data_IF_730372430530
#
_entry.id   IF_730372430530
#
_cell.length_a   1.000
_cell.length_b   1.000
_cell.length_c   1.000
_cell.angle_alpha   90.00
_cell.angle_beta   90.00
_cell.angle_gamma   90.00
#
_symmetry.space_group_name_H-M   'P 1'
#
loop_
_entity.id
_entity.type
_entity.pdbx_description
1 polymer ?
#
# COMPACT_ATOMS: atom_id res chain seq x y z
N UNK A 1 5.91 39.08 -4.15
CA UNK A 1 5.52 38.14 -3.49
C UNK A 1 4.29 38.08 -3.25
N UNK A 2 3.29 37.11 -2.67
CA UNK A 2 1.96 37.01 -2.33
C UNK A 2 1.64 35.86 -1.07
N UNK A 3 0.72 36.44 -0.33
CA UNK A 3 0.55 35.62 0.71
C UNK A 3 -0.22 33.95 -0.23
N UNK A 4 0.46 33.04 1.01
CA UNK A 4 -0.49 31.79 1.39
C UNK A 4 -1.84 31.84 0.33
N UNK A 5 -2.45 32.82 1.72
CA UNK A 5 -4.14 32.52 0.90
C UNK A 5 -4.11 33.43 -0.36
N UNK A 6 -3.56 34.14 -0.79
CA UNK A 6 -4.16 34.56 -2.13
C UNK A 6 -3.55 33.69 -3.27
N UNK A 7 -2.48 32.80 -3.21
CA UNK A 7 -1.86 32.03 -4.30
C UNK A 7 -3.34 30.94 -3.77
N UNK A 8 -3.81 30.32 -2.52
CA UNK A 8 -3.82 29.47 -2.71
C UNK A 8 -5.46 29.56 -3.64
N UNK A 9 -6.33 30.70 -3.00
CA UNK A 9 -7.75 31.42 -3.65
C UNK A 9 -7.92 31.33 -5.26
N UNK A 10 -6.19 31.89 -5.53
CA UNK A 10 -6.34 31.79 -7.16
C UNK A 10 -6.23 31.02 -7.93
N UNK A 11 -6.05 29.03 -7.14
CA UNK A 11 -5.38 28.37 -7.40
C UNK A 11 -6.84 27.60 -7.58
N UNK A 12 -7.59 27.30 -6.89
CA UNK A 12 -8.82 27.36 -6.35
C UNK A 12 -9.64 27.79 -7.55
N UNK A 13 -9.81 28.86 -7.81
CA UNK A 13 -10.99 28.95 -9.07
C UNK A 13 -9.97 28.67 -9.93
N UNK A 14 -8.94 28.43 -10.56
CA UNK A 14 -8.24 28.25 -12.28
C UNK A 14 -9.00 26.23 -12.04
N UNK A 15 -8.59 25.99 -10.35
CA UNK A 15 -9.03 24.21 -10.38
C UNK A 15 -10.41 24.00 -10.63
N UNK A 16 -11.57 24.76 -10.38
CA UNK A 16 -13.10 24.70 -10.63
C UNK A 16 -13.49 23.88 -11.98
N UNK A 17 -13.21 24.00 -13.11
CA UNK A 17 -13.58 23.45 -13.80
C UNK A 17 -13.13 21.68 -13.94
N UNK A 18 -12.02 21.45 -13.05
CA UNK A 18 -11.04 20.31 -13.30
C UNK A 18 -11.46 19.17 -12.05
N UNK A 19 -12.35 19.43 -11.55
CA UNK A 19 -12.98 18.95 -10.15
C UNK A 19 -11.56 18.40 -9.33
N UNK A 20 -10.59 19.50 -9.08
CA UNK A 20 -9.67 19.31 -8.44
C UNK A 20 -9.93 19.48 -6.96
N UNK A 21 -9.62 18.82 -5.66
CA UNK A 21 -10.19 18.43 -4.08
C UNK A 21 -9.23 19.93 -3.89
N UNK A 22 -9.76 20.68 -2.91
CA UNK A 22 -9.24 21.88 -2.28
C UNK A 22 -8.08 21.22 -1.00
N UNK A 23 -8.45 19.90 -0.68
CA UNK A 23 -7.54 19.06 0.21
C UNK A 23 -6.01 19.11 -0.85
N UNK A 24 -5.99 18.45 -2.28
CA UNK A 24 -5.00 18.41 -2.84
C UNK A 24 -3.90 19.87 -3.13
N UNK A 25 -4.70 21.03 -3.20
CA UNK A 25 -3.89 22.45 -3.10
C UNK A 25 -3.40 22.37 -1.71
N UNK A 26 -3.96 22.30 -0.58
CA UNK A 26 -3.49 22.66 0.83
C UNK A 26 -2.23 21.68 0.68
N UNK A 27 -2.45 19.68 0.49
CA UNK A 27 -1.32 19.42 0.51
C UNK A 27 -0.11 19.85 -0.50
N UNK A 28 -0.08 20.52 -1.53
CA UNK A 28 1.01 20.84 -2.25
C UNK A 28 1.41 22.13 -1.43
N UNK A 29 0.96 23.02 -1.15
CA UNK A 29 0.80 24.07 -0.32
C UNK A 29 1.93 23.91 0.63
N UNK A 30 1.41 23.01 1.73
CA UNK A 30 2.01 22.21 2.85
C UNK A 30 3.33 21.89 2.48
N UNK A 31 3.81 21.00 1.46
CA UNK A 31 5.03 20.57 1.13
C UNK A 31 5.89 21.47 0.67
N UNK A 32 5.50 22.36 -0.12
CA UNK A 32 6.04 23.38 -1.03
C UNK A 32 6.84 24.56 0.32
N UNK A 33 5.89 25.03 1.41
CA UNK A 33 6.12 25.37 2.27
C UNK A 33 7.33 24.75 3.40
N UNK A 34 7.37 23.52 3.71
CA UNK A 34 8.06 22.43 4.40
C UNK A 34 7.53 22.63 5.70
N UNK A 35 5.75 22.91 5.75
CA UNK A 35 5.07 22.45 6.48
C UNK A 35 4.71 21.01 7.20
N UNK A 36 4.39 20.41 8.34
CA UNK A 36 4.58 19.38 8.87
C UNK A 36 2.86 18.92 8.66
N UNK A 37 1.70 20.10 8.50
CA UNK A 37 0.35 19.44 8.06
C UNK A 37 0.00 20.14 6.96
N UNK A 38 -1.08 19.69 6.12
CA UNK A 38 -1.75 20.96 5.21
C UNK A 38 -2.76 21.72 6.02
N UNK A 39 -2.91 21.53 7.51
CA UNK A 39 -3.80 22.58 8.15
C UNK A 39 -2.63 23.59 8.27
N UNK A 40 -1.74 23.27 8.46
CA UNK A 40 -0.51 24.70 8.91
C UNK A 40 -0.86 25.82 7.77
N UNK A 41 -1.21 25.98 6.68
CA UNK A 41 -1.41 26.39 5.14
C UNK A 41 -2.46 27.36 5.82
N UNK A 42 -3.62 26.91 6.97
CA UNK A 42 -4.64 28.30 7.30
C UNK A 42 -4.03 28.96 8.35
N UNK A 43 -2.98 28.43 9.61
CA UNK A 43 -2.27 29.02 10.49
C UNK A 43 -1.32 30.24 9.97
N UNK A 44 -0.46 29.71 9.06
CA UNK A 44 -0.23 30.57 8.02
C UNK A 44 -0.51 31.11 7.16
N UNK A 45 -1.70 31.14 6.93
CA UNK A 45 -2.09 31.85 5.80
C UNK A 45 -1.56 33.51 5.63
N UNK A 46 -1.00 33.89 6.28
CA UNK A 46 -0.47 35.57 5.88
C UNK A 46 0.83 35.45 4.93
N UNK A 47 1.65 34.31 5.75
CA UNK A 47 3.12 34.53 5.06
C UNK A 47 3.11 34.35 3.53
N UNK A 48 4.44 34.91 3.52
CA UNK A 48 4.83 35.39 2.14
C UNK A 48 5.39 34.16 1.42
N UNK A 49 4.85 34.01 -0.19
CA UNK A 49 5.74 32.87 -0.88
C UNK A 49 6.50 33.81 -1.58
N UNK A 50 7.83 33.25 -2.35
CA UNK A 50 8.80 33.93 -3.07
C UNK A 50 8.18 33.22 -4.70
N UNK A 51 8.36 34.40 -5.50
CA UNK A 51 8.56 34.15 -6.79
C UNK A 51 8.34 32.41 -7.16
N UNK A 52 9.40 31.80 -6.68
CA UNK A 52 9.94 30.28 -7.04
C UNK A 52 9.29 29.38 -6.76
N UNK A 53 8.57 29.81 -5.50
CA UNK A 53 7.68 29.08 -4.75
C UNK A 53 6.47 28.88 -5.62
N UNK A 54 5.90 30.28 -5.48
CA UNK A 54 4.81 30.32 -6.46
C UNK A 54 5.03 29.64 -8.20
N UNK A 55 6.00 29.84 -8.48
CA UNK A 55 6.18 28.68 -9.95
C UNK A 55 5.99 28.03 -9.85
N UNK A 56 7.17 26.77 -8.62
CA UNK A 56 6.77 25.66 -8.27
C UNK A 56 5.13 25.29 -8.37
N UNK A 57 4.69 25.80 -6.93
CA UNK A 57 3.40 25.78 -6.55
C UNK A 57 2.49 25.63 -8.31
N UNK A 58 2.31 26.01 -8.83
CA UNK A 58 1.68 26.64 -10.13
C UNK A 58 1.84 25.29 -11.12
N UNK A 59 3.07 24.88 -11.48
CA UNK A 59 3.34 23.81 -12.24
C UNK A 59 3.09 22.63 -11.53
N UNK A 60 2.88 22.34 -10.23
CA UNK A 60 2.42 21.13 -9.52
C UNK A 60 1.13 21.56 -10.28
N UNK A 61 0.10 22.70 -9.59
CA UNK A 61 -1.34 23.00 -10.33
C UNK A 61 -1.68 22.03 -11.69
N UNK A 62 -0.85 22.51 -12.20
CA UNK A 62 -0.98 22.08 -13.93
C UNK A 62 -0.91 20.77 -14.11
N UNK A 63 -0.19 20.07 -13.03
CA UNK A 63 0.02 18.87 -12.75
C UNK A 63 -1.35 17.69 -12.41
N UNK A 64 -1.65 18.34 -11.28
CA UNK A 64 -2.89 18.11 -11.34
C UNK A 64 -4.53 18.19 -12.22
N UNK A 65 -4.21 19.66 -12.60
CA UNK A 65 -5.06 19.30 -13.99
C UNK A 65 -5.21 18.42 -14.99
N UNK A 66 -3.86 17.66 -14.99
CA UNK A 66 -3.54 16.35 -15.94
C UNK A 66 -4.16 15.35 -15.18
N UNK A 67 -4.81 15.36 -13.76
CA UNK A 67 -5.35 13.96 -13.20
C UNK A 67 -3.92 13.56 -12.75
N UNK A 68 -2.81 14.15 -12.57
CA UNK A 68 -1.78 13.79 -11.59
C UNK A 68 -2.03 13.55 -10.15
N UNK A 69 -1.75 12.21 -9.68
CA UNK A 69 -2.15 12.11 -8.18
C UNK A 69 -1.17 13.33 -7.44
N UNK A 70 -1.83 13.93 -6.35
CA UNK A 70 -0.83 14.73 -5.66
C UNK A 70 0.32 13.75 -5.34
N UNK A 71 0.37 12.58 -4.66
CA UNK A 71 1.51 11.71 -3.78
C UNK A 71 2.69 12.04 -4.82
N UNK A 72 1.97 11.40 -6.18
CA UNK A 72 3.58 11.37 -7.16
C UNK A 72 3.73 13.04 -7.49
N UNK A 73 3.00 13.91 -7.35
CA UNK A 73 3.46 14.92 -7.19
C UNK A 73 4.47 15.57 -6.28
N UNK A 74 4.40 15.64 -4.98
CA UNK A 74 5.23 15.54 -3.90
C UNK A 74 6.21 14.27 -3.70
N UNK A 75 6.10 13.10 -4.28
CA UNK A 75 6.59 11.96 -4.02
C UNK A 75 6.55 11.96 -3.04
N UNK A 76 5.64 11.77 -2.02
CA UNK A 76 5.26 11.15 -0.72
C UNK A 76 3.45 10.45 -0.80
N UNK A 77 3.51 9.59 -0.04
CA UNK A 77 2.42 9.14 0.96
C UNK A 77 2.60 9.00 2.21
N UNK A 78 1.58 9.29 2.83
CA UNK A 78 1.13 8.68 4.14
C UNK A 78 0.72 8.05 4.51
N UNK A 79 1.19 6.96 5.27
CA UNK A 79 0.61 5.47 5.27
C UNK A 79 1.12 5.24 6.98
N UNK A 80 -0.07 5.00 7.56
CA UNK A 80 0.29 4.51 9.07
C UNK A 80 1.00 6.06 9.93
N UNK A 81 2.39 5.70 10.46
CA UNK A 81 3.22 6.66 11.05
C UNK A 81 4.19 6.94 10.39
N UNK A 82 4.58 6.37 8.78
CA UNK A 82 5.26 6.89 7.94
C UNK A 82 5.02 7.89 6.94
N UNK A 83 5.53 8.14 6.37
CA UNK A 83 6.23 9.13 5.12
C UNK A 83 6.67 8.38 3.74
N UNK A 84 5.89 7.60 3.35
CA UNK A 84 6.62 6.68 1.93
C UNK A 84 6.84 7.77 1.13
N UNK A 85 8.08 7.37 0.49
CA UNK A 85 8.36 7.78 -1.18
C UNK A 85 7.47 7.44 -1.76
N UNK A 86 6.84 7.45 -3.46
CA UNK A 86 5.94 6.98 -4.24
C UNK A 86 6.03 7.24 -5.51
N UNK A 87 6.05 7.16 -6.33
CA UNK A 87 6.37 7.60 -7.72
C UNK A 87 5.47 6.49 -8.76
N UNK A 88 5.49 6.52 -10.01
CA UNK A 88 4.88 5.96 -10.78
C UNK A 88 5.06 4.26 -11.30
N UNK A 89 6.11 4.25 -10.21
CA UNK A 89 6.11 2.17 -10.39
C UNK A 89 5.62 1.53 -9.27
N UNK A 90 4.94 2.21 -8.44
CA UNK A 90 4.24 1.50 -7.09
C UNK A 90 2.92 2.42 -7.09
N UNK A 91 2.05 1.04 -6.84
CA UNK A 91 0.39 1.84 -5.99
C UNK A 91 0.58 2.73 -4.87
N UNK A 92 -0.27 3.92 -4.94
CA UNK A 92 0.12 4.85 -3.42
C UNK A 92 -0.92 3.74 -2.23
N UNK A 93 -0.26 4.08 -1.55
CA UNK A 93 -0.54 3.08 -0.36
C UNK A 93 -2.42 3.43 0.03
N UNK A 94 -3.04 2.41 0.38
CA UNK A 94 -4.38 3.00 0.46
C UNK A 94 -4.66 2.67 1.67
N UNK A 95 -5.56 3.36 2.30
CA UNK A 95 -6.32 3.58 3.55
C UNK A 95 -7.06 2.11 4.19
N UNK A 96 -7.00 1.25 3.28
CA UNK A 96 -7.67 0.60 3.50
C UNK A 96 -7.10 -0.97 3.97
N UNK A 97 -5.49 -0.34 2.89
CA UNK A 97 -4.62 -1.16 3.63
C UNK A 97 -3.71 -1.07 4.72
N UNK A 98 -3.97 0.31 5.73
CA UNK A 98 -3.85 -0.03 7.33
C UNK A 98 -4.76 -0.43 8.12
N UNK A 99 -6.12 -0.63 7.50
CA UNK A 99 -7.18 -1.79 8.41
C UNK A 99 -6.81 -3.04 8.29
N UNK A 100 -5.81 -3.41 7.07
CA UNK A 100 -5.03 -4.76 7.05
C UNK A 100 -4.51 -5.04 8.17
N UNK A 101 -3.41 -4.02 8.81
CA UNK A 101 -2.20 -4.13 9.45
C UNK A 101 -2.94 -3.87 11.02
N UNK A 102 -4.29 -2.98 10.99
CA UNK A 102 -4.79 -3.03 12.30
C UNK A 102 -5.20 -3.98 12.92
N UNK A 103 -6.26 -4.96 12.22
CA UNK A 103 -6.84 -6.29 12.10
C UNK A 103 -5.74 -7.14 12.43
N UNK A 104 -4.47 -7.20 11.55
CA UNK A 104 -3.69 -8.10 11.80
C UNK A 104 -2.77 -8.53 13.51
N UNK A 105 -3.30 -6.69 13.91
CA UNK A 105 -2.21 -6.55 15.03
C UNK A 105 -2.90 -7.20 16.12
N UNK A 106 -4.46 -6.91 15.67
CA UNK A 106 -5.24 -6.96 17.22
C UNK A 106 -5.31 -9.06 16.84
N UNK A 107 -5.74 -9.77 15.86
CA UNK A 107 -5.62 -10.78 15.69
C UNK A 107 -4.93 -11.90 15.54
N UNK A 108 -3.23 -11.35 15.51
CA UNK A 108 -2.19 -12.33 15.81
C UNK A 108 -2.03 -12.61 16.94
N UNK A 109 -2.60 -12.21 18.07
CA UNK A 109 -2.72 -12.88 19.01
C UNK A 109 -3.30 -14.22 19.51
N UNK A 110 -4.54 -14.32 18.52
CA UNK A 110 -5.29 -15.48 18.23
C UNK A 110 -4.74 -16.78 17.67
N UNK A 111 -3.68 -16.48 16.69
CA UNK A 111 -2.73 -17.33 16.10
C UNK A 111 -1.11 -17.17 16.22
N UNK A 112 -0.64 -16.28 17.42
CA UNK A 112 0.72 -16.28 17.49
C UNK A 112 1.14 -15.24 18.84
N UNK A 113 2.28 -15.81 19.36
CA UNK A 113 2.57 -14.89 20.56
C UNK A 113 3.49 -13.84 19.93
N UNK A 114 2.79 -12.66 19.85
CA UNK A 114 3.45 -11.31 19.01
C UNK A 114 5.21 -11.14 19.67
N UNK A 115 5.25 -12.04 20.67
CA UNK A 115 6.85 -11.30 21.28
C UNK A 115 7.93 -12.39 21.12
N UNK A 116 7.21 -13.47 20.13
CA UNK A 116 8.37 -14.45 19.84
C UNK A 116 8.80 -13.54 18.32
N UNK A 117 9.93 -14.46 17.96
CA UNK A 117 10.14 -14.09 16.66
C UNK A 117 9.67 -14.80 15.36
N UNK A 118 8.98 -14.27 14.93
CA UNK A 118 8.16 -14.41 13.65
C UNK A 118 8.49 -14.24 12.25
N UNK A 119 8.55 -15.14 11.55
CA UNK A 119 8.95 -14.91 9.76
C UNK A 119 7.70 -14.51 8.78
N UNK A 120 7.74 -12.89 8.76
CA UNK A 120 7.35 -12.64 7.72
C UNK A 120 7.79 -12.42 6.00
N UNK A 121 6.42 -12.49 5.43
CA UNK A 121 6.56 -11.99 4.28
C UNK A 121 5.65 -11.13 3.47
N UNK A 122 6.01 -10.17 2.77
CA UNK A 122 5.23 -8.98 2.28
C UNK A 122 4.99 -9.08 0.64
N UNK A 123 4.26 -10.30 0.06
CA UNK A 123 4.18 -10.75 -1.51
C UNK A 123 3.80 -9.44 -2.28
N UNK A 124 4.54 -9.46 -3.52
CA UNK A 124 3.85 -8.24 -4.08
C UNK A 124 3.45 -6.43 -3.03
N UNK A 125 4.98 -6.32 -2.56
CA UNK A 125 5.20 -5.02 -2.07
C UNK A 125 4.82 -4.03 -1.88
N UNK A 126 5.20 -3.50 -3.34
CA UNK A 126 5.48 -2.21 -4.42
C UNK A 126 5.46 -1.21 -3.56
N UNK A 127 5.31 -0.29 -2.75
CA UNK A 127 6.31 0.37 -2.17
C UNK A 127 6.59 0.39 -0.79
N UNK A 128 6.47 -1.08 -0.12
CA UNK A 128 6.88 -1.45 0.91
C UNK A 128 6.05 -1.12 1.79
N UNK A 129 4.89 -0.42 2.32
CA UNK A 129 4.23 0.06 3.27
C UNK A 129 3.71 -0.65 4.01
N UNK A 130 3.54 -2.50 3.59
CA UNK A 130 3.22 -3.42 4.55
C UNK A 130 4.35 -3.28 5.15
N UNK A 131 5.59 -3.95 4.51
CA UNK A 131 6.75 -4.43 4.98
C UNK A 131 6.92 -3.87 6.32
N UNK A 132 7.17 -1.91 5.94
CA UNK A 132 8.03 -1.02 6.56
C UNK A 132 6.82 -1.08 7.94
N UNK A 133 5.74 -0.88 7.75
CA UNK A 133 4.74 -1.01 8.74
C UNK A 133 4.73 -2.14 9.46
N UNK A 134 5.28 -3.33 9.37
CA UNK A 134 5.07 -4.53 10.39
C UNK A 134 6.36 -4.14 11.07
N UNK A 135 7.86 -4.17 10.37
CA UNK A 135 9.32 -4.02 10.48
C UNK A 135 9.10 -2.77 11.67
N UNK A 136 8.39 -1.87 11.66
CA UNK A 136 8.24 -0.38 13.05
C UNK A 136 7.74 -1.10 13.42
N UNK A 137 6.45 -1.45 13.81
CA UNK A 137 5.59 -1.94 14.90
C UNK A 137 6.72 -3.50 15.72
N UNK A 138 7.00 -4.41 15.19
CA UNK A 138 7.48 -5.41 15.53
C UNK A 138 9.03 -5.38 15.08
N UNK A 139 9.81 -5.10 15.72
CA UNK A 139 11.12 -4.99 15.57
C UNK A 139 12.49 -5.98 15.60
N UNK A 140 11.67 -7.50 16.58
CA UNK A 140 11.94 -8.75 16.64
C UNK A 140 11.17 -9.44 15.54
N UNK A 141 10.95 -9.32 15.01
CA UNK A 141 10.16 -10.49 13.42
C UNK A 141 10.92 -9.53 12.21
N UNK A 142 11.61 -11.03 11.95
CA UNK A 142 12.42 -11.08 10.59
C UNK A 142 11.50 -10.80 9.30
N UNK A 143 11.34 -9.61 8.79
CA UNK A 143 10.22 -9.48 7.69
C UNK A 143 10.94 -9.25 6.38
N UNK A 144 11.00 -9.82 5.69
CA UNK A 144 11.19 -9.68 4.17
C UNK A 144 10.23 -9.45 3.41
N UNK A 145 10.22 -8.48 1.90
CA UNK A 145 9.41 -8.11 1.14
C UNK A 145 9.81 -8.95 -0.33
N UNK A 146 8.90 -8.96 -1.21
CA UNK A 146 9.17 -9.46 -2.65
C UNK A 146 8.17 -8.76 -3.68
N UNK A 147 8.82 -8.63 -4.94
CA UNK A 147 7.70 -8.15 -6.17
C UNK A 147 8.36 -8.83 -7.13
N UNK A 148 7.68 -8.85 -8.11
CA UNK A 148 7.52 -9.04 -9.35
C UNK A 148 8.91 -7.72 -10.16
N UNK A 149 8.18 -6.34 -10.23
CA UNK A 149 9.21 -5.24 -10.80
C UNK A 149 10.10 -5.08 -9.86
N UNK A 150 10.79 -4.74 -10.72
CA UNK A 150 12.57 -4.43 -9.79
C UNK A 150 12.12 -3.00 -9.79
N UNK A 151 11.58 -1.96 -10.38
CA UNK A 151 11.75 -0.48 -9.90
C UNK A 151 10.33 -0.41 -8.62
N UNK A 152 9.37 -1.47 -8.67
CA UNK A 152 8.53 -1.40 -7.33
C UNK A 152 9.91 -1.48 -6.20
N UNK A 153 10.51 -2.59 -6.52
CA UNK A 153 11.84 -2.95 -5.45
C UNK A 153 13.18 -1.99 -4.88
N UNK A 154 13.10 -1.16 -5.31
CA UNK A 154 13.95 0.04 -5.33
C UNK A 154 13.17 1.13 -4.50
N UNK A 155 11.65 1.21 -4.76
CA UNK A 155 10.90 2.41 -4.46
C UNK A 155 10.70 1.72 -3.12
N UNK A 156 10.78 0.38 -2.76
CA UNK A 156 10.24 -0.07 -1.31
C UNK A 156 11.65 0.03 -0.40
N UNK A 157 13.05 -0.38 -1.14
CA UNK A 157 14.17 -0.31 -0.81
C UNK A 157 14.55 1.19 -0.19
N UNK A 158 14.08 2.09 -0.78
CA UNK A 158 14.34 3.78 -0.50
C UNK A 158 13.71 3.80 1.19
N UNK A 159 12.56 3.33 0.77
CA UNK A 159 11.78 3.73 1.84
C UNK A 159 12.05 2.52 3.40
N UNK A 160 12.15 1.37 3.35
CA UNK A 160 12.85 0.51 4.57
C UNK A 160 14.46 1.84 4.69
N UNK A 161 15.25 1.74 4.03
CA UNK A 161 16.61 2.92 4.16
C UNK A 161 16.27 4.39 5.42
N UNK A 162 14.67 5.19 4.25
CA UNK A 162 14.59 6.28 5.25
C UNK A 162 14.11 6.13 6.40
N UNK A 163 13.71 4.91 7.03
CA UNK A 163 13.55 4.40 8.66
C UNK A 163 14.41 3.53 9.16
N UNK A 164 15.55 3.02 8.66
CA UNK A 164 16.48 2.07 9.15
C UNK A 164 15.86 1.04 9.28
N UNK A 165 14.70 0.51 8.67
CA UNK A 165 14.57 -0.91 8.54
C UNK A 165 14.84 -1.90 7.95
N UNK A 166 15.55 -2.96 8.99
CA UNK A 166 16.24 -4.24 8.45
C UNK A 166 15.20 -4.97 8.07
N UNK A 167 15.01 -5.17 6.25
CA UNK A 167 14.23 -5.59 5.59
C UNK A 167 15.16 -6.36 4.29
N UNK A 168 14.76 -7.97 4.08
CA UNK A 168 15.37 -8.46 2.88
C UNK A 168 14.32 -8.27 1.74
N UNK A 169 14.44 -8.05 0.58
CA UNK A 169 13.86 -7.29 -0.75
C UNK A 169 14.61 -8.64 -1.38
N UNK A 170 13.51 -9.48 -2.22
CA UNK A 170 14.12 -10.29 -2.74
C UNK A 170 12.63 -10.37 -4.36
N UNK A 171 13.20 -9.97 -5.65
CA UNK A 171 12.64 -9.79 -6.90
C UNK A 171 12.18 -11.70 -7.58
N UNK A 172 11.00 -11.88 -7.03
CA UNK A 172 10.02 -13.03 -8.00
C UNK A 172 8.25 -12.67 -8.60
N UNK A 173 8.18 -13.61 -8.34
CA UNK A 173 6.51 -14.37 -8.77
C UNK A 173 5.84 -14.92 -7.49
N UNK A 174 5.38 -14.12 -6.99
CA UNK A 174 4.60 -15.04 -5.48
C UNK A 174 5.91 -15.52 -4.34
N UNK A 175 5.71 -16.61 -4.50
CA UNK A 175 6.75 -17.75 -2.98
C UNK A 175 7.71 -17.83 -3.72
N UNK A 176 8.14 -17.99 -4.88
CA UNK A 176 9.26 -18.34 -5.86
C UNK A 176 10.54 -17.63 -5.27
N UNK A 177 10.85 -16.86 -4.77
CA UNK A 177 12.39 -16.12 -3.83
C UNK A 177 12.30 -16.80 -2.48
N UNK A 178 11.60 -17.57 -1.84
CA UNK A 178 11.19 -17.69 -0.67
C UNK A 178 11.73 -19.45 -1.03
N UNK A 179 10.98 -20.19 -1.86
CA UNK A 179 11.05 -21.41 -1.87
C UNK A 179 12.57 -21.72 -2.37
N UNK A 180 12.97 -21.00 -3.16
CA UNK A 180 14.09 -21.03 -3.90
C UNK A 180 15.33 -20.68 -2.68
N UNK A 181 15.14 -20.24 -1.45
CA UNK A 181 15.99 -20.00 -0.13
C UNK A 181 15.38 -20.78 0.51
N UNK A 182 14.81 -22.06 0.78
CA UNK A 182 13.95 -22.79 1.27
C UNK A 182 13.74 -21.79 2.87
N UNK A 183 13.03 -20.85 2.92
CA UNK A 183 12.64 -20.40 3.63
C UNK A 183 10.99 -21.15 4.13
N UNK A 184 11.17 -20.92 5.57
CA UNK A 184 10.36 -21.16 6.31
C UNK A 184 9.73 -19.53 6.68
N UNK A 185 7.97 -19.80 6.84
CA UNK A 185 7.07 -18.45 7.16
C UNK A 185 5.94 -18.93 7.83
N UNK A 186 6.14 -17.98 8.72
CA UNK A 186 5.02 -17.93 10.03
C UNK A 186 4.34 -16.83 9.33
N UNK A 187 3.84 -16.08 8.87
CA UNK A 187 2.90 -14.94 8.23
C UNK A 187 3.00 -14.66 7.23
N UNK A 188 2.58 -14.75 6.04
CA UNK A 188 2.40 -14.00 4.29
C UNK A 188 1.39 -13.05 4.60
N UNK A 189 1.52 -11.72 4.42
CA UNK A 189 0.74 -10.71 3.94
C UNK A 189 0.76 -10.40 2.31
N UNK A 190 0.14 -10.10 1.72
CA UNK A 190 -0.45 -9.38 0.47
C UNK A 190 -1.53 -8.65 0.24
N UNK A 191 -1.44 -7.59 -0.76
CA UNK A 191 -2.17 -6.59 -0.95
C UNK A 191 -1.93 -7.21 -2.82
N UNK A 192 -2.71 -8.50 -3.53
CA UNK A 192 -2.65 -8.58 -4.96
C UNK A 192 -3.63 -7.34 -5.47
N UNK A 193 -3.33 -7.50 -6.43
CA UNK A 193 -4.20 -6.67 -7.95
C UNK A 193 -5.62 -7.24 -7.74
N UNK A 194 -7.09 -6.62 -7.57
CA UNK A 194 -8.39 -7.38 -6.85
C UNK A 194 -9.02 -6.63 -7.90
N UNK A 195 -9.01 -5.31 -8.81
CA UNK A 195 -9.77 -5.14 -9.56
C UNK A 195 -10.21 -6.30 -10.75
N UNK A 196 -11.65 -6.50 -10.85
CA UNK A 196 -11.99 -7.41 -11.90
C UNK A 196 -12.58 -6.49 -13.09
N UNK A 197 -13.40 -5.45 -12.66
CA UNK A 197 -13.93 -4.40 -14.03
C UNK A 197 -12.80 -3.12 -13.82
N UNK A 198 -12.53 -2.92 -15.17
CA UNK A 198 -11.63 -1.02 -15.21
C UNK A 198 -12.35 -0.08 -15.67
N UNK A 199 -13.17 -0.58 -15.68
CA UNK A 199 -14.46 0.47 -15.80
C UNK A 199 -14.92 1.25 -14.26
N UNK A 200 -14.43 0.36 -12.97
CA UNK A 200 -14.52 1.61 -12.27
C UNK A 200 -13.77 2.02 -11.28
N UNK A 201 -12.89 2.47 -12.33
CA UNK A 201 -11.07 2.81 -11.76
C UNK A 201 -11.70 4.60 -12.22
N UNK A 202 -11.14 4.80 -10.69
CA UNK A 202 -10.85 6.40 -11.31
C UNK A 202 -9.85 6.80 -12.74
N UNK A 203 -10.21 7.98 -13.50
CA UNK A 203 -9.24 8.28 -14.39
C UNK A 203 -7.59 8.18 -14.01
N UNK A 204 -7.08 9.02 -12.91
CA UNK A 204 -6.04 9.52 -11.89
C UNK A 204 -5.43 8.18 -11.88
N UNK A 205 -6.36 6.95 -11.14
CA UNK A 205 -5.50 6.16 -10.98
C UNK A 205 -5.56 5.17 -12.38
N UNK A 206 -6.06 5.06 -13.13
CA UNK A 206 -6.06 4.00 -14.13
C UNK A 206 -4.60 4.49 -15.08
N UNK A 207 -4.57 5.81 -15.65
CA UNK A 207 -3.89 6.56 -16.23
C UNK A 207 -2.14 6.49 -15.31
N UNK A 208 -2.18 6.88 -14.22
CA UNK A 208 -0.60 6.75 -13.61
C UNK A 208 -0.13 5.84 -12.55
N UNK A 209 -1.14 5.08 -12.12
CA UNK A 209 -0.53 3.58 -11.38
C UNK A 209 -0.08 2.56 -11.85
N UNK A 210 0.60 1.64 -11.91
CA UNK A 210 0.88 0.55 -12.67
C UNK A 210 -0.41 -0.48 -12.81
N UNK A 211 -0.47 -0.87 -14.01
CA UNK A 211 -1.92 -1.69 -14.21
C UNK A 211 -1.72 -3.49 -13.73
N UNK A 212 -0.34 -3.96 -13.34
CA UNK A 212 -0.21 -4.91 -12.72
C UNK A 212 -0.34 -4.74 -11.44
N UNK A 213 -0.48 -3.73 -10.77
CA UNK A 213 -0.91 -3.73 -9.42
C UNK A 213 -2.49 -3.05 -9.10
N UNK A 214 -3.21 -3.20 -10.06
CA UNK A 214 -4.51 -3.17 -10.43
C UNK A 214 -5.66 -4.05 -10.04
N UNK A 215 -5.01 -4.62 -11.09
CA UNK A 215 -6.06 -5.47 -12.11
C UNK A 215 -6.27 -6.56 -11.93
N UNK A 216 -6.63 -7.88 -11.40
CA UNK A 216 -7.01 -8.92 -11.04
C UNK A 216 -7.18 -9.94 -12.64
N UNK A 217 -5.99 -10.81 -12.82
CA UNK A 217 -5.78 -11.42 -14.00
C UNK A 217 -6.06 -12.84 -13.09
N UNK A 218 -7.41 -13.78 -13.21
CA UNK A 218 -7.62 -15.10 -12.74
C UNK A 218 -6.96 -16.12 -13.30
N UNK A 219 -6.15 -15.67 -14.58
CA UNK A 219 -5.19 -16.82 -14.93
C UNK A 219 -3.88 -17.18 -14.41
N UNK A 220 -3.81 -15.65 -13.67
CA UNK A 220 -1.92 -15.63 -13.37
C UNK A 220 -2.21 -14.90 -11.74
N UNK A 221 -3.45 -15.23 -11.29
CA UNK A 221 -3.75 -14.86 -9.82
C UNK A 221 -2.38 -14.53 -8.89
N UNK A 222 -2.22 -14.01 -8.09
CA UNK A 222 -1.81 -14.35 -7.05
C UNK A 222 -2.03 -14.81 -5.61
N UNK A 223 -3.24 -14.57 -5.48
CA UNK A 223 -3.83 -15.42 -4.84
C UNK A 223 -3.67 -17.10 -4.88
N UNK A 224 -3.86 -17.46 -5.65
CA UNK A 224 -4.24 -18.64 -6.53
C UNK A 224 -2.77 -19.51 -6.30
N UNK A 225 -1.42 -18.40 -6.38
CA UNK A 225 0.39 -18.88 -7.09
C UNK A 225 0.62 -19.22 -5.04
N UNK A 226 -0.12 -18.21 -4.35
CA UNK A 226 0.05 -17.88 -2.49
C UNK A 226 -0.19 -19.50 -2.59
N UNK A 227 -1.52 -19.73 -2.67
CA UNK A 227 -2.31 -20.94 -1.56
C UNK A 227 -1.61 -22.34 -2.33
N UNK A 228 -1.51 -22.42 -4.03
CA UNK A 228 -0.81 -23.49 -4.44
C UNK A 228 0.73 -23.72 -3.95
N UNK A 229 1.58 -22.73 -3.52
CA UNK A 229 2.89 -23.12 -3.10
C UNK A 229 3.12 -22.94 -2.19
N UNK A 230 2.14 -22.49 -1.07
CA UNK A 230 1.95 -22.41 0.65
C UNK A 230 2.73 -23.82 1.17
N UNK A 231 2.52 -24.83 0.78
CA UNK A 231 3.04 -26.40 1.24
C UNK A 231 4.91 -26.11 1.57
N UNK A 232 5.06 -25.75 0.30
CA UNK A 232 7.00 -25.26 0.15
C UNK A 232 7.83 -24.18 1.03
N UNK A 233 6.76 -23.34 1.91
CA UNK A 233 7.42 -22.38 2.93
C UNK A 233 6.26 -22.83 3.75
N UNK A 234 5.60 -23.64 4.33
CA UNK A 234 5.15 -23.97 5.56
C UNK A 234 5.52 -24.70 6.39
N UNK A 235 6.31 -24.73 7.10
CA UNK A 235 6.87 -26.01 8.16
C UNK A 235 6.18 -26.05 9.64
N UNK A 236 5.52 -24.89 10.35
CA UNK A 236 4.70 -25.47 11.40
C UNK A 236 3.40 -24.40 10.90
N UNK A 237 2.22 -24.19 12.06
CA UNK A 237 1.41 -22.94 11.87
C UNK A 237 2.01 -21.94 10.89
N UNK A 238 0.90 -21.75 9.75
CA UNK A 238 0.84 -20.67 8.92
C UNK A 238 -0.18 -19.55 9.16
N UNK A 239 -0.25 -18.24 8.97
CA UNK A 239 -1.42 -17.11 9.13
C UNK A 239 -0.94 -16.64 7.92
N UNK A 240 -1.81 -16.41 6.90
CA UNK A 240 -2.03 -16.12 5.97
C UNK A 240 -2.97 -14.75 5.37
N UNK A 241 -2.50 -13.23 4.86
CA UNK A 241 -3.80 -12.83 5.46
C UNK A 241 -3.91 -11.71 4.02
N UNK A 242 -4.47 -11.56 3.18
CA UNK A 242 -4.92 -10.84 2.11
C UNK A 242 -5.92 -9.79 2.45
N UNK A 243 -5.39 -8.90 1.42
CA UNK A 243 -6.51 -7.42 1.12
C UNK A 243 -7.25 -8.22 -0.08
N UNK A 244 -8.58 -7.53 -0.26
CA UNK A 244 -9.53 -8.95 -1.36
C UNK A 244 -10.49 -7.64 -2.11
N UNK A 245 -11.32 -7.68 -3.22
CA UNK A 245 -12.03 -7.34 -3.43
C UNK A 245 -13.03 -7.60 -3.15
N UNK A 246 -14.37 -6.84 -2.18
CA UNK A 246 -15.77 -7.06 -1.93
C UNK A 246 -16.63 -8.34 -2.32
N UNK A 247 -16.54 -8.51 -3.75
CA UNK A 247 -17.07 -9.63 -4.53
C UNK A 247 -16.17 -10.71 -4.65
N UNK A 248 -14.65 -10.92 -4.04
CA UNK A 248 -14.23 -11.77 -4.07
C UNK A 248 -13.91 -13.34 -3.04
N UNK A 249 -14.95 -13.17 -2.26
CA UNK A 249 -14.98 -13.92 -1.22
C UNK A 249 -14.97 -15.54 -1.79
N UNK A 250 -16.11 -15.56 -2.03
CA UNK A 250 -16.05 -16.82 -3.18
C UNK A 250 -15.30 -18.04 -4.06
N UNK A 251 -14.47 -17.06 -4.51
CA UNK A 251 -13.09 -16.92 -5.60
C UNK A 251 -12.21 -17.76 -4.35
N UNK A 252 -11.70 -16.87 -3.50
CA UNK A 252 -10.71 -17.71 -2.43
C UNK A 252 -11.84 -18.68 -1.65
N UNK A 253 -12.76 -18.77 -0.84
CA UNK A 253 -12.99 -20.10 -0.61
C UNK A 253 -12.58 -21.49 -1.54
N UNK A 254 -12.70 -21.31 -2.65
CA UNK A 254 -12.55 -22.22 -3.62
C UNK A 254 -11.24 -22.18 -4.33
N UNK A 255 -10.20 -21.20 -3.82
CA UNK A 255 -8.64 -21.73 -3.83
C UNK A 255 -8.45 -22.23 -2.43
N UNK A 256 -9.13 -21.64 -1.75
CA UNK A 256 -8.94 -22.79 -0.15
C UNK A 256 -9.31 -24.29 -0.34
N UNK A 257 -10.59 -24.65 -0.86
CA UNK A 257 -10.81 -25.75 -1.20
C UNK A 257 -10.09 -26.55 -2.14
N UNK A 258 -9.48 -26.00 -3.28
CA UNK A 258 -8.66 -26.49 -3.84
C UNK A 258 -7.57 -26.75 -3.47
N UNK A 259 -6.64 -26.37 -2.53
CA UNK A 259 -4.85 -26.03 -2.52
C UNK A 259 -5.19 -26.22 -0.95
N UNK A 260 -5.84 -26.01 -0.05
CA UNK A 260 -5.86 -26.71 0.84
C UNK A 260 -6.47 -27.54 1.84
N UNK A 261 -7.34 -28.11 0.92
CA UNK A 261 -8.03 -29.60 1.53
C UNK A 261 -7.52 -30.62 2.04
N UNK A 262 -6.21 -30.46 2.54
CA UNK A 262 -5.14 -31.85 2.95
C UNK A 262 -4.75 -30.63 4.34
N UNK A 263 -5.22 -29.97 4.65
CA UNK A 263 -4.87 -29.38 6.07
C UNK A 263 -5.83 -28.84 6.92
N UNK A 264 -5.71 -28.64 8.50
CA UNK A 264 -6.67 -28.14 8.82
C UNK A 264 -6.81 -26.65 8.49
N UNK A 265 -7.68 -25.78 8.59
CA UNK A 265 -7.57 -24.35 8.17
C UNK A 265 -8.59 -23.84 8.63
N UNK A 266 -9.04 -22.43 9.03
CA UNK A 266 -9.60 -21.57 9.68
C UNK A 266 -9.63 -20.67 8.59
N UNK A 267 -10.60 -20.06 7.66
CA UNK A 267 -10.45 -19.17 7.05
C UNK A 267 -11.91 -17.96 7.51
N UNK A 268 -11.50 -16.69 7.45
CA UNK A 268 -12.12 -15.79 8.20
C UNK A 268 -12.31 -14.69 7.29
N UNK A 269 -13.38 -13.96 6.86
CA UNK A 269 -13.41 -12.35 5.90
C UNK A 269 -13.59 -11.83 7.17
N UNK A 270 -13.00 -10.52 6.88
CA UNK A 270 -13.38 -9.25 8.00
C UNK A 270 -13.55 -7.84 6.96
N UNK A 271 -14.22 -7.34 7.32
CA UNK A 271 -14.76 -6.34 6.65
C UNK A 271 -14.41 -4.67 7.02
N UNK A 272 -14.02 -4.27 5.81
CA UNK A 272 -13.73 -3.25 6.41
C UNK A 272 -14.35 -1.73 6.81
N UNK A 273 -13.87 -0.46 7.06
CA UNK A 273 -14.78 0.59 7.97
C UNK A 273 -16.26 1.08 6.91
N UNK A 274 -16.41 0.47 5.57
CA UNK A 274 -17.57 0.87 4.80
C UNK A 274 -18.18 -0.42 5.02
N UNK A 275 -17.82 -1.52 5.53
CA UNK A 275 -19.02 -2.46 6.01
C UNK A 275 -18.40 -3.41 4.39
N UNK A 276 -17.74 -3.30 3.61
CA UNK A 276 -17.35 -4.23 2.49
C UNK A 276 -16.46 -5.41 3.26
N UNK A 277 -16.84 -6.83 2.53
CA UNK A 277 -15.39 -7.78 2.69
C UNK A 277 -14.64 -7.27 2.30
N UNK A 278 -12.96 -7.18 3.11
CA UNK A 278 -12.14 -6.81 2.37
C UNK A 278 -10.54 -7.12 3.11
N UNK A 279 -10.99 -8.06 3.74
CA UNK A 279 -9.16 -8.51 4.21
C UNK A 279 -9.88 -10.19 4.40
N UNK A 280 -9.22 -11.25 4.25
CA UNK A 280 -9.43 -12.40 4.10
C UNK A 280 -7.60 -13.54 5.26
N UNK A 281 -8.39 -13.99 6.09
CA UNK A 281 -7.70 -14.40 7.17
C UNK A 281 -7.37 -15.90 7.14
N UNK A 282 -6.25 -16.48 6.61
CA UNK A 282 -6.27 -17.87 6.37
C UNK A 282 -5.56 -18.46 7.32
N UNK A 283 -5.72 -19.19 8.68
CA UNK A 283 -4.76 -19.79 9.09
C UNK A 283 -4.60 -21.31 9.11
N UNK A 284 -3.41 -21.69 8.95
CA UNK A 284 -3.13 -23.32 8.43
C UNK A 284 -2.09 -24.39 10.09
N UNK A 285 -2.89 -25.24 10.72
CA UNK A 285 -2.36 -25.68 11.42
C UNK A 285 -1.14 -26.61 11.29
#
# INVERSE_FOLDING_TARGET
MKKIYEVYLEALKLCEPYHILSSDLRVLLAFDMGFASPIDTLYYKDKEMSEEQIALFNSQVERLKNNEPVEYIINEANFLDLKLYVDRNVLIPRMETTELIANLSEKIYDYFDPRNYLVVADIGTGSGAIACSIKNMYKNWLVSASDISSPALEVAKKNAEKYSLPISFYKGDSLKPYIERNMNLDIIISNPPYIVNKKDVQPSVSFFEPASALYLDFSSSVYEKILADVNKVKKGSLLIVFEIGYDLNEYIEDLCKKYLGNYSYKLEFIKDLNDLDRFAFIFLE
#
